data_IF_262051032990
#
_entry.id   IF_262051032990
#
_cell.length_a   1.000
_cell.length_b   1.000
_cell.length_c   1.000
_cell.angle_alpha   90.00
_cell.angle_beta   90.00
_cell.angle_gamma   90.00
#
_symmetry.space_group_name_H-M   'P 1'
#
loop_
_entity.id
_entity.type
_entity.pdbx_description
1 polymer ?
#
# COMPACT_ATOMS: atom_id res chain seq x y z
N UNK A 1 -14.31 -0.98 -0.01
CA UNK A 1 -13.25 -1.65 -0.62
C UNK A 1 -12.88 0.06 -1.40
N UNK A 2 -11.79 0.15 -1.99
CA UNK A 2 -11.53 1.31 -2.89
C UNK A 2 -12.79 2.00 -3.59
N UNK A 3 -13.39 1.54 -4.43
CA UNK A 3 -14.31 1.88 -5.15
C UNK A 3 -15.48 2.21 -4.17
N UNK A 4 -15.62 2.20 -3.48
CA UNK A 4 -16.80 2.86 -2.22
C UNK A 4 -16.29 4.03 -1.61
N UNK A 5 -14.85 4.49 -1.40
CA UNK A 5 -14.28 4.51 -0.24
C UNK A 5 -14.65 6.16 -0.57
N UNK A 6 -14.94 7.13 -1.81
CA UNK A 6 -15.37 8.39 -2.09
C UNK A 6 -17.11 8.53 -1.43
N UNK A 7 -17.56 7.52 -2.06
CA UNK A 7 -18.85 7.53 -1.09
C UNK A 7 -19.49 7.34 0.48
N UNK A 8 -18.44 6.73 0.80
CA UNK A 8 -18.21 6.44 2.39
C UNK A 8 -17.96 7.25 3.31
N UNK A 9 -16.57 8.13 2.52
CA UNK A 9 -16.19 9.17 3.38
C UNK A 9 -16.30 10.57 3.45
N UNK A 10 -17.42 10.67 2.47
CA UNK A 10 -18.05 12.30 2.42
C UNK A 10 -19.05 12.53 3.74
N UNK A 11 -19.50 11.38 4.18
CA UNK A 11 -19.96 11.47 5.43
C UNK A 11 -19.09 11.98 6.67
N UNK A 12 -18.04 11.80 6.60
CA UNK A 12 -16.95 12.29 7.37
C UNK A 12 -16.11 14.17 7.23
N UNK A 13 -16.72 14.31 5.99
CA UNK A 13 -16.39 15.65 5.90
C UNK A 13 -16.78 16.42 6.81
N UNK A 14 -15.56 17.20 7.45
CA UNK A 14 -15.78 18.36 8.15
C UNK A 14 -15.80 18.21 9.71
N UNK A 15 -16.02 16.76 9.82
CA UNK A 15 -16.05 16.02 11.43
C UNK A 15 -14.45 15.50 11.68
N UNK A 16 -13.58 15.36 11.17
CA UNK A 16 -12.43 14.60 11.00
C UNK A 16 -11.28 16.14 12.08
N UNK A 17 -10.92 15.74 13.57
CA UNK A 17 -10.19 17.09 14.24
C UNK A 17 -9.10 17.55 13.27
N UNK A 18 -8.80 19.10 12.97
CA UNK A 18 -8.06 19.41 12.50
C UNK A 18 -6.42 19.02 12.74
N UNK A 19 -6.35 18.35 14.15
CA UNK A 19 -4.66 17.73 14.60
C UNK A 19 -4.91 16.18 14.18
N UNK A 20 -5.62 15.22 13.75
CA UNK A 20 -5.67 14.10 13.21
C UNK A 20 -5.21 13.96 11.82
N UNK A 21 -4.55 12.29 12.05
CA UNK A 21 -3.96 11.86 10.74
C UNK A 21 -4.87 11.33 9.97
N UNK A 22 -5.68 11.35 8.98
CA UNK A 22 -6.05 10.30 8.24
C UNK A 22 -5.18 9.18 7.57
N UNK A 23 -6.02 7.40 8.31
CA UNK A 23 -4.75 6.33 8.28
C UNK A 23 -5.10 5.66 7.00
N UNK A 24 -5.07 5.18 6.20
CA UNK A 24 -5.51 4.41 4.99
C UNK A 24 -5.00 3.16 4.87
N UNK A 25 -5.44 2.01 5.09
CA UNK A 25 -4.88 0.83 4.48
C UNK A 25 -5.26 0.04 2.91
N UNK A 26 -6.34 1.20 2.58
CA UNK A 26 -7.09 0.55 1.29
C UNK A 26 -6.03 0.28 0.26
N UNK A 27 -6.08 -0.43 -0.88
CA UNK A 27 -5.26 -0.92 -1.65
C UNK A 27 -6.43 -0.53 -3.00
N UNK A 28 -6.03 0.03 -4.04
CA UNK A 28 -7.00 0.10 -5.38
C UNK A 28 -6.69 1.48 -6.07
N UNK A 29 -6.97 1.43 -7.12
CA UNK A 29 -7.25 2.88 -7.76
C UNK A 29 -8.56 2.85 -8.24
N UNK A 30 -8.86 4.38 -7.73
CA UNK A 30 -10.42 4.65 -8.35
C UNK A 30 -10.84 4.70 -9.69
N UNK A 31 -11.74 3.86 -9.87
CA UNK A 31 -12.41 3.67 -11.18
C UNK A 31 -13.24 4.80 -11.83
N UNK A 32 -12.66 4.93 -13.06
CA UNK A 32 -13.52 6.83 -13.91
C UNK A 32 -12.66 7.98 -13.48
N UNK A 33 -11.34 7.75 -12.27
CA UNK A 33 -11.03 8.88 -12.37
C UNK A 33 -9.54 9.04 -12.34
N UNK A 34 -9.50 7.44 -12.55
CA UNK A 34 -7.61 6.80 -12.18
C UNK A 34 -7.13 7.57 -11.15
N UNK A 35 -7.53 7.85 -9.57
CA UNK A 35 -6.86 8.41 -8.53
C UNK A 35 -6.75 7.58 -7.37
N UNK A 36 -5.31 7.61 -6.98
CA UNK A 36 -4.78 6.59 -5.99
C UNK A 36 -5.65 6.83 -5.13
N UNK A 37 -5.61 6.12 -4.14
CA UNK A 37 -6.61 6.14 -2.55
C UNK A 37 -6.37 7.62 -1.84
N UNK A 38 -4.88 8.24 -1.73
CA UNK A 38 -4.52 9.41 -1.18
C UNK A 38 -4.79 10.79 -1.79
N UNK A 39 -5.15 10.70 -3.32
CA UNK A 39 -6.27 11.78 -3.83
C UNK A 39 -7.47 11.57 -3.43
N UNK A 40 -8.40 10.25 -3.90
CA UNK A 40 -9.53 10.02 -3.24
C UNK A 40 -9.50 10.48 -1.83
N UNK A 41 -9.02 10.45 -0.59
CA UNK A 41 -9.50 10.81 0.72
C UNK A 41 -9.12 11.84 0.86
N UNK A 42 -8.08 12.58 0.60
CA UNK A 42 -7.77 14.26 0.76
C UNK A 42 -8.97 14.88 -0.06
N UNK A 43 -8.98 14.83 -1.25
CA UNK A 43 -10.45 15.27 -2.23
C UNK A 43 -11.53 14.93 -0.78
N UNK A 44 -12.15 13.98 -0.82
CA UNK A 44 -13.27 13.73 -0.30
C UNK A 44 -13.09 14.19 1.04
N UNK A 45 -12.45 14.52 1.76
CA UNK A 45 -12.37 14.81 3.27
C UNK A 45 -11.68 16.53 3.54
N UNK A 46 -11.31 17.01 2.17
CA UNK A 46 -10.71 18.09 2.47
C UNK A 46 -9.36 18.30 3.15
N UNK A 47 -8.78 17.37 3.02
CA UNK A 47 -7.36 17.25 4.32
C UNK A 47 -5.82 17.73 3.39
N UNK A 48 -5.00 18.05 4.06
CA UNK A 48 -3.77 18.51 3.41
C UNK A 48 -2.96 17.34 3.39
N UNK A 49 -2.27 17.47 2.77
CA UNK A 49 -1.14 16.16 2.14
C UNK A 49 -0.34 15.03 3.13
N UNK A 50 0.42 16.27 4.26
CA UNK A 50 1.07 15.30 5.68
C UNK A 50 -0.04 15.22 6.23
N UNK A 51 -1.50 15.15 6.46
CA UNK A 51 -2.20 14.74 7.11
C UNK A 51 -2.78 13.25 7.21
N UNK A 52 -2.43 12.90 5.85
CA UNK A 52 -2.70 11.22 5.29
C UNK A 52 -2.00 10.77 5.58
N UNK A 53 -1.93 9.54 5.90
CA UNK A 53 -0.71 8.65 5.82
C UNK A 53 -1.45 6.98 4.88
N UNK A 54 -0.79 6.24 4.37
CA UNK A 54 -1.15 4.88 4.26
C UNK A 54 0.32 4.03 4.45
N UNK A 55 -0.77 2.65 5.03
CA UNK A 55 0.49 1.88 5.75
C UNK A 55 -0.47 0.41 4.39
N UNK A 56 1.24 0.32 4.24
CA UNK A 56 0.98 -1.26 3.17
C UNK A 56 2.48 -1.99 3.28
N UNK A 57 2.25 -3.44 2.95
CA UNK A 57 2.90 -4.68 3.37
C UNK A 57 2.81 -5.49 3.39
N UNK A 58 3.48 -6.86 3.33
CA UNK A 58 3.12 -8.27 3.71
C UNK A 58 2.31 -8.46 5.23
N UNK A 59 0.71 -7.76 5.52
CA UNK A 59 0.16 -7.88 5.99
C UNK A 59 -0.87 -8.84 6.58
N UNK A 60 -0.44 -9.94 6.23
CA UNK A 60 -1.46 -11.18 6.51
C UNK A 60 -2.02 -11.22 8.07
N UNK A 61 -3.35 -10.41 7.61
CA UNK A 61 -4.29 -10.24 9.52
C UNK A 61 -4.03 -11.28 10.12
N UNK A 62 -4.34 -12.86 9.83
CA UNK A 62 -4.43 -13.66 10.82
C UNK A 62 -3.16 -13.61 11.06
N UNK A 63 -2.02 -13.97 10.34
CA UNK A 63 -0.65 -13.98 11.51
C UNK A 63 -0.25 -12.93 12.08
N UNK A 64 -0.68 -11.90 11.84
CA UNK A 64 -0.73 -10.74 12.73
C UNK A 64 -1.24 -11.07 14.31
N UNK A 65 -2.66 -11.06 14.03
CA UNK A 65 -3.25 -12.03 14.89
C UNK A 65 -2.90 -12.89 15.92
N UNK A 66 -2.41 -13.93 15.35
CA UNK A 66 -1.70 -14.99 15.73
C UNK A 66 0.29 -14.59 16.45
N UNK A 67 0.35 -13.42 16.55
CA UNK A 67 1.46 -12.57 17.01
C UNK A 67 3.07 -13.17 16.06
N UNK A 68 2.52 -13.81 14.80
CA UNK A 68 3.72 -14.21 14.07
C UNK A 68 4.63 -12.29 14.11
N UNK A 69 6.26 -12.81 13.83
CA UNK A 69 6.96 -11.51 13.40
C UNK A 69 6.57 -10.89 11.96
N UNK A 70 5.78 -9.88 12.09
CA UNK A 70 5.93 -9.00 10.88
C UNK A 70 6.03 -7.81 10.91
N UNK A 71 6.54 -6.58 9.41
CA UNK A 71 6.62 -5.79 9.22
C UNK A 71 5.59 -4.75 8.65
N UNK A 72 5.86 -3.86 8.64
CA UNK A 72 5.01 -2.79 7.28
C UNK A 72 5.59 -1.34 7.32
N UNK A 73 5.10 -0.79 6.43
CA UNK A 73 5.74 0.68 6.11
C UNK A 73 4.38 1.64 6.22
N UNK A 74 4.70 2.50 6.99
CA UNK A 74 4.07 3.75 7.16
C UNK A 74 4.52 4.80 6.26
N UNK A 75 3.64 5.28 5.00
CA UNK A 75 4.29 6.89 4.33
C UNK A 75 3.43 7.92 4.64
N UNK A 76 3.90 8.98 4.85
CA UNK A 76 3.28 10.21 4.73
C UNK A 76 3.99 11.26 4.06
N UNK A 77 3.66 12.40 3.37
CA UNK A 77 4.48 13.09 3.43
C UNK A 77 5.52 14.13 4.27
N UNK A 78 4.74 14.28 5.68
CA UNK A 78 5.36 14.60 6.63
C UNK A 78 5.48 13.68 7.87
N UNK A 79 7.07 13.51 7.63
CA UNK A 79 7.79 12.26 8.11
C UNK A 79 6.87 12.02 9.47
N UNK A 80 6.98 13.51 9.91
CA UNK A 80 7.48 13.30 11.83
C UNK A 80 5.33 12.56 11.92
N UNK A 81 4.79 12.84 11.30
CA UNK A 81 3.30 12.41 10.79
C UNK A 81 3.36 11.08 10.66
N UNK A 82 3.98 10.44 9.43
CA UNK A 82 4.20 9.03 9.92
C UNK A 82 4.86 8.26 10.76
N UNK A 83 6.13 8.73 11.72
CA UNK A 83 6.59 8.40 12.61
C UNK A 83 5.68 7.84 14.16
N UNK A 84 4.65 9.01 14.69
CA UNK A 84 3.68 8.66 14.88
C UNK A 84 2.56 7.45 14.97
N UNK A 85 2.28 7.75 13.23
CA UNK A 85 1.36 6.04 12.83
C UNK A 85 2.55 5.15 13.22
N UNK A 86 3.68 5.14 12.90
CA UNK A 86 4.32 3.64 13.28
C UNK A 86 4.36 3.79 14.16
N UNK A 87 5.01 4.31 15.43
CA UNK A 87 4.98 4.07 17.02
C UNK A 87 3.77 3.60 17.32
N UNK A 88 2.50 4.28 16.45
CA UNK A 88 1.22 4.10 17.41
C UNK A 88 0.65 2.70 17.01
N UNK A 89 1.43 1.87 15.70
CA UNK A 89 1.13 0.83 15.07
C UNK A 89 2.60 -0.84 16.06
N UNK A 90 3.34 0.15 16.34
CA UNK A 90 4.56 -0.50 16.84
C UNK A 90 4.08 -1.96 17.79
N UNK A 91 4.41 -2.90 17.61
CA UNK A 91 4.30 -3.81 18.96
C UNK A 91 5.86 -4.82 19.03
N UNK A 92 5.36 -5.56 20.02
CA UNK A 92 6.58 -6.78 20.38
C UNK A 92 7.19 -7.44 18.95
N UNK A 93 5.98 -7.51 18.09
CA UNK A 93 5.95 -8.82 17.31
C UNK A 93 5.40 -8.51 15.72
N UNK A 94 5.33 -6.96 15.84
CA UNK A 94 4.66 -6.08 14.77
C UNK A 94 5.41 -4.65 14.40
N UNK A 95 6.52 -4.65 13.33
CA UNK A 95 7.73 -3.34 13.40
C UNK A 95 7.00 -2.43 12.17
N UNK A 96 6.28 -1.35 12.31
CA UNK A 96 5.96 -0.01 11.57
C UNK A 96 7.42 0.46 11.12
N UNK A 97 8.14 0.49 9.79
CA UNK A 97 9.08 1.51 9.36
C UNK A 97 8.24 2.77 8.74
N UNK A 98 9.38 3.46 8.21
CA UNK A 98 8.55 4.97 7.55
C UNK A 98 9.37 5.14 6.49
N UNK A 99 8.37 5.98 5.77
CA UNK A 99 8.44 6.64 4.63
C UNK A 99 7.82 7.84 4.39
N UNK A 100 8.44 8.84 3.57
CA UNK A 100 7.64 10.05 2.50
C UNK A 100 6.73 9.83 1.02
N UNK A 101 7.41 8.25 0.55
CA UNK A 101 7.01 7.80 -0.99
C UNK A 101 5.16 7.47 -0.75
N UNK A 102 4.54 8.18 -0.46
CA UNK A 102 3.12 7.86 -0.41
C UNK A 102 2.78 7.07 -1.65
N UNK A 103 3.31 8.10 -3.14
CA UNK A 103 2.74 7.56 -4.21
C UNK A 103 3.59 6.21 -4.75
N UNK A 104 5.04 5.75 -4.27
CA UNK A 104 5.34 4.40 -4.41
C UNK A 104 4.56 3.60 -3.49
N UNK A 105 4.09 3.69 -1.74
CA UNK A 105 3.60 2.76 -1.29
C UNK A 105 2.22 2.40 -1.95
N UNK A 106 1.27 3.19 -2.11
CA UNK A 106 0.04 3.25 -2.37
C UNK A 106 0.12 2.54 -4.23
N UNK A 107 0.81 2.62 -5.00
CA UNK A 107 1.25 2.24 -6.14
C UNK A 107 1.46 0.60 -5.98
N UNK A 108 2.75 0.33 -5.17
CA UNK A 108 2.87 -1.15 -4.69
C UNK A 108 1.52 -1.94 -4.36
N UNK A 109 0.68 -1.08 -3.39
CA UNK A 109 -0.44 -2.25 -3.00
C UNK A 109 -1.38 -2.70 -4.14
N UNK A 110 -1.60 -1.42 -4.85
CA UNK A 110 -2.78 -1.55 -5.64
C UNK A 110 -2.28 -2.47 -6.82
N UNK A 111 -1.20 -2.61 -7.43
CA UNK A 111 -0.91 -2.96 -8.61
C UNK A 111 -0.16 -4.66 -8.45
N UNK A 112 0.01 -4.73 -7.53
CA UNK A 112 0.94 -6.41 -7.13
C UNK A 112 -0.39 -6.93 -7.25
N UNK A 113 -1.41 -7.38 -7.50
CA UNK A 113 -2.10 -8.46 -7.58
C UNK A 113 -2.49 -8.79 -8.81
N UNK A 114 -1.96 -7.69 -9.67
CA UNK A 114 -2.26 -8.14 -11.62
C UNK A 114 -0.77 -9.23 -11.35
N UNK A 115 -0.11 -9.06 -11.02
CA UNK A 115 1.48 -10.27 -10.60
C UNK A 115 1.01 -11.33 -10.09
N UNK A 116 0.42 -11.21 -8.97
CA UNK A 116 0.06 -12.02 -8.28
C UNK A 116 -1.10 -13.21 -8.83
N UNK A 117 -1.98 -12.58 -9.69
CA UNK A 117 -3.01 -13.42 -10.74
C UNK A 117 -2.17 -13.98 -11.66
N UNK A 118 -1.17 -13.36 -12.41
CA UNK A 118 -0.64 -14.09 -13.45
C UNK A 118 -0.02 -15.50 -13.01
N UNK A 119 0.85 -14.90 -11.65
CA UNK A 119 1.58 -16.19 -10.94
C UNK A 119 0.41 -17.05 -10.66
N UNK A 120 -0.65 -16.93 -10.18
CA UNK A 120 -1.48 -17.89 -9.79
C UNK A 120 -1.93 -18.89 -11.31
N UNK A 121 -2.47 -18.06 -11.70
CA UNK A 121 -2.68 -18.64 -13.10
C UNK A 121 -1.59 -19.43 -13.70
N UNK A 122 -0.17 -19.39 -13.60
CA UNK A 122 0.66 -19.90 -14.09
C UNK A 122 0.81 -21.44 -13.44
N UNK A 123 0.86 -21.20 -12.26
CA UNK A 123 0.58 -22.57 -11.25
C UNK A 123 -0.80 -23.44 -11.08
N UNK A 124 -1.80 -22.43 -12.00
CA UNK A 124 -3.03 -23.62 -12.01
C UNK A 124 -2.95 -24.23 -13.03
N UNK A 125 -2.41 -23.77 -14.39
CA UNK A 125 -1.17 -24.02 -15.35
C UNK A 125 -0.84 -25.79 -15.61
N UNK A 126 0.00 -26.00 -14.09
CA UNK A 126 0.56 -26.87 -14.01
C UNK A 126 2.00 -26.26 -14.12
N UNK A 127 2.38 -24.89 -14.58
CA UNK A 127 4.18 -24.39 -14.54
C UNK A 127 4.91 -24.35 -13.26
N UNK A 128 5.52 -24.41 -12.87
CA UNK A 128 6.70 -24.36 -12.05
C UNK A 128 7.16 -23.11 -11.44
N UNK A 129 8.18 -23.59 -10.36
CA UNK A 129 8.93 -22.34 -9.69
C UNK A 129 9.40 -21.30 -10.42
N UNK A 130 10.25 -21.95 -11.49
CA UNK A 130 11.00 -21.33 -12.23
C UNK A 130 10.23 -19.94 -13.28
N UNK A 131 8.59 -20.57 -13.83
CA UNK A 131 7.84 -19.51 -14.44
C UNK A 131 7.31 -19.08 -13.76
N UNK A 132 7.09 -18.73 -12.09
CA UNK A 132 6.68 -18.40 -11.25
C UNK A 132 7.53 -17.10 -10.75
N UNK A 133 8.64 -17.86 -10.26
CA UNK A 133 9.87 -16.30 -10.61
C UNK A 133 9.75 -15.41 -11.21
N UNK A 134 9.95 -15.93 -13.16
CA UNK A 134 10.14 -14.82 -13.75
C UNK A 134 9.19 -14.12 -13.99
N UNK A 135 7.85 -14.43 -13.68
CA UNK A 135 6.57 -13.59 -13.68
C UNK A 135 7.16 -12.52 -12.98
N UNK A 136 7.10 -12.98 -11.50
CA UNK A 136 7.06 -12.24 -10.82
C UNK A 136 8.29 -10.70 -10.34
N UNK A 137 9.55 -11.68 -10.66
CA UNK A 137 10.46 -10.66 -11.32
C UNK A 137 10.46 -9.55 -12.35
N UNK A 138 9.89 -9.78 -13.69
CA UNK A 138 9.33 -9.46 -14.28
C UNK A 138 8.17 -8.27 -13.87
N UNK A 139 7.36 -8.76 -13.44
CA UNK A 139 6.42 -7.90 -12.91
C UNK A 139 6.80 -6.24 -11.84
N UNK A 140 7.50 -7.30 -10.75
CA UNK A 140 8.32 -6.26 -10.22
C UNK A 140 9.33 -5.03 -10.98
N UNK A 141 9.67 -5.12 -12.06
CA UNK A 141 10.35 -4.07 -12.93
C UNK A 141 9.28 -3.69 -13.27
N UNK A 142 8.45 -3.77 -13.73
CA UNK A 142 7.35 -3.33 -14.82
C UNK A 142 6.61 -2.31 -13.89
N UNK A 143 6.16 -2.74 -12.72
CA UNK A 143 5.61 -1.96 -11.52
C UNK A 143 6.48 -0.91 -10.87
N UNK A 144 8.08 -0.83 -10.82
CA UNK A 144 8.74 0.06 -10.55
C UNK A 144 8.89 1.10 -11.82
N UNK A 145 8.59 0.66 -12.65
CA UNK A 145 8.72 1.40 -14.24
C UNK A 145 7.75 2.40 -14.30
N UNK A 146 6.55 2.09 -13.86
CA UNK A 146 5.39 2.42 -13.74
C UNK A 146 5.16 3.21 -12.51
N UNK A 147 5.60 2.92 -11.25
CA UNK A 147 5.43 3.81 -10.39
C UNK A 147 6.89 5.49 -10.28
N UNK A 148 7.96 4.50 -11.09
CA UNK A 148 8.56 6.17 -11.10
C UNK A 148 7.94 7.05 -11.91
N UNK A 149 7.27 6.64 -13.61
CA UNK A 149 6.61 7.64 -14.56
C UNK A 149 5.56 7.99 -13.47
N UNK A 150 5.08 7.65 -12.57
CA UNK A 150 3.76 8.45 -11.47
C UNK A 150 4.31 8.98 -10.71
N UNK A 151 5.63 8.82 -10.34
CA UNK A 151 6.59 10.43 -9.31
C UNK A 151 7.32 9.56 -8.02
N UNK A 152 6.49 8.11 -8.04
CA UNK A 152 7.17 6.98 -7.05
C UNK A 152 8.70 6.98 -6.83
N UNK A 153 9.60 6.76 -5.90
CA UNK A 153 11.06 6.91 -5.74
C UNK A 153 10.86 5.20 -6.37
N UNK A 154 11.37 4.64 -7.12
CA UNK A 154 11.97 3.24 -7.21
C UNK A 154 12.73 2.08 -6.36
N UNK A 155 13.32 2.48 -5.37
CA UNK A 155 13.47 2.25 -4.27
C UNK A 155 12.04 1.43 -3.26
N UNK A 156 11.33 2.05 -3.20
CA UNK A 156 10.19 1.59 -3.01
C UNK A 156 9.64 0.23 -2.98
N UNK A 157 9.34 -0.02 -4.12
CA UNK A 157 9.03 -1.53 -4.95
C UNK A 157 10.20 -2.52 -4.40
N UNK A 158 11.34 -2.18 -4.07
CA UNK A 158 11.79 -2.96 -3.44
C UNK A 158 12.08 -3.28 -1.92
N UNK A 159 11.70 -2.91 -1.08
CA UNK A 159 10.64 -2.47 0.37
C UNK A 159 9.87 -3.85 0.25
N UNK A 160 9.51 -3.53 1.50
CA UNK A 160 8.17 -4.47 2.21
C UNK A 160 7.20 -4.06 1.60
N UNK A 161 6.79 -2.81 1.34
CA UNK A 161 5.28 -2.32 0.35
C UNK A 161 5.62 -3.07 -1.20
N UNK A 162 6.72 -3.46 -1.61
CA UNK A 162 6.69 -3.63 -2.72
C UNK A 162 6.71 -5.25 -2.88
N UNK A 163 8.30 -5.35 -3.20
CA UNK A 163 8.44 -6.68 -3.36
C UNK A 163 7.96 -7.98 -2.18
N UNK A 164 8.60 -7.58 -1.39
CA UNK A 164 7.80 -7.70 0.30
C UNK A 164 6.02 -8.46 0.30
N UNK A 165 5.45 -7.57 0.09
CA UNK A 165 4.19 -7.55 0.03
C UNK A 165 3.55 -8.87 -1.43
N UNK A 166 4.65 -8.66 -2.42
CA UNK A 166 4.16 -9.36 -3.43
C UNK A 166 4.95 -11.23 -3.01
N UNK A 167 5.93 -11.17 -2.74
CA UNK A 167 5.97 -12.61 -2.59
C UNK A 167 5.01 -12.86 -1.08
N UNK A 168 4.65 -12.62 -0.56
CA UNK A 168 3.55 -13.02 0.83
C UNK A 168 2.35 -13.03 -0.04
N UNK A 169 1.95 -12.65 -1.64
CA UNK A 169 0.78 -12.86 -1.74
C UNK A 169 0.85 -14.00 -2.82
N UNK A 170 2.10 -14.04 -3.85
CA UNK A 170 2.15 -15.22 -4.64
C UNK A 170 2.52 -16.37 -4.26
#
# INVERSE_FOLDING_TARGET
AAQFARVALVEFRGLIPEHAIVVSLMKGIERNTNKRMDEVVRETLDLPADRFAAISGPNLSKEIADRHPAATVVACENIDNATIVAEACTTKYFKAFVTTDVIGLEMCGSLKNVTALAVGMARGAGYGENTAAMIETRGLAELAALGAAAGADPKTFFGLAGVGDLIATC
#
